data_IF_325890933969
#
_entry.id   IF_325890933969
#
_cell.length_a   1.000
_cell.length_b   1.000
_cell.length_c   1.000
_cell.angle_alpha   90.00
_cell.angle_beta   90.00
_cell.angle_gamma   90.00
#
_symmetry.space_group_name_H-M   'P 1'
#
loop_
_entity.id
_entity.type
_entity.pdbx_description
1 polymer ?
#
# COMPACT_ATOMS: atom_id res chain seq x y z
N UNK A 1 8.78 48.39 45.00
CA UNK A 1 7.66 47.80 44.69
C UNK A 1 7.55 46.29 44.85
N UNK A 2 6.64 45.97 45.89
CA UNK A 2 6.66 44.61 46.95
C UNK A 2 6.93 43.45 45.97
N UNK A 3 7.90 42.90 46.72
CA UNK A 3 8.15 41.13 45.88
C UNK A 3 6.88 40.21 46.75
N UNK A 4 6.13 40.52 47.69
CA UNK A 4 5.12 40.03 48.36
C UNK A 4 4.01 40.10 47.51
N UNK A 5 3.65 40.68 46.60
CA UNK A 5 2.67 40.87 45.65
C UNK A 5 2.63 40.13 44.86
N UNK A 6 4.01 39.82 44.22
CA UNK A 6 4.43 39.19 43.00
C UNK A 6 4.23 37.85 43.00
N UNK A 7 4.57 37.33 44.63
CA UNK A 7 4.41 35.79 44.81
C UNK A 7 3.13 35.35 45.12
N UNK A 8 2.04 35.79 45.78
CA UNK A 8 0.52 36.18 46.00
C UNK A 8 0.15 35.60 44.53
N UNK A 9 0.10 36.82 43.69
CA UNK A 9 -0.47 36.64 42.31
C UNK A 9 -0.08 35.53 41.33
N UNK A 10 1.05 35.28 41.73
CA UNK A 10 1.75 33.48 40.93
C UNK A 10 1.16 32.43 41.44
N UNK A 11 0.96 32.65 43.06
CA UNK A 11 0.25 31.45 43.79
C UNK A 11 -1.08 31.42 43.28
N UNK A 12 -1.69 32.72 43.05
CA UNK A 12 -3.54 32.58 42.81
C UNK A 12 -3.21 31.97 41.31
N UNK A 13 -2.39 32.22 40.37
CA UNK A 13 -2.15 31.98 39.07
C UNK A 13 -2.45 30.44 39.16
N UNK A 14 -1.38 29.73 39.19
CA UNK A 14 -0.57 28.34 39.71
C UNK A 14 -2.22 27.53 39.83
N UNK A 15 -2.95 28.03 40.97
CA UNK A 15 -4.12 27.46 41.80
C UNK A 15 -4.93 27.76 40.58
N UNK A 16 -5.61 28.43 39.87
CA UNK A 16 -6.33 28.60 38.70
C UNK A 16 -5.78 27.73 36.85
N UNK A 17 -4.92 27.42 37.45
CA UNK A 17 -4.25 26.69 36.17
C UNK A 17 -4.50 24.88 35.75
N UNK A 18 -6.21 25.03 34.75
CA UNK A 18 -6.43 24.09 34.47
C UNK A 18 -5.59 22.79 34.19
N UNK A 19 -4.85 21.70 34.88
CA UNK A 19 -4.35 20.81 34.33
C UNK A 19 -4.71 19.94 33.63
N UNK A 20 -5.21 20.22 32.41
CA UNK A 20 -5.42 18.94 31.01
C UNK A 20 -4.46 18.92 30.10
N UNK A 21 -5.03 17.45 29.77
CA UNK A 21 -4.19 17.17 28.47
C UNK A 21 -3.85 17.62 27.44
N UNK A 22 -4.97 19.09 27.10
CA UNK A 22 -4.19 19.50 26.09
C UNK A 22 -3.54 20.34 26.05
N UNK A 23 -3.60 21.15 27.61
CA UNK A 23 -2.84 22.30 28.17
C UNK A 23 -1.34 21.70 27.78
N UNK A 24 -1.30 20.34 28.64
CA UNK A 24 0.03 19.79 28.53
C UNK A 24 1.15 19.54 27.33
N UNK A 25 -0.11 18.99 26.36
CA UNK A 25 0.41 19.00 24.78
C UNK A 25 1.03 20.27 24.56
N UNK A 26 0.14 21.38 24.61
CA UNK A 26 0.32 23.11 24.26
C UNK A 26 1.57 23.19 24.86
N UNK A 27 2.15 23.08 26.00
CA UNK A 27 3.46 23.77 26.56
C UNK A 27 4.03 22.72 26.26
N UNK A 28 4.44 21.49 26.09
CA UNK A 28 5.37 20.57 26.12
C UNK A 28 5.44 21.12 24.42
N UNK A 29 5.83 21.39 23.99
CA UNK A 29 5.98 21.99 22.30
C UNK A 29 7.29 22.99 22.95
N UNK A 30 6.38 23.89 24.01
CA UNK A 30 7.24 25.20 23.91
C UNK A 30 8.50 25.16 24.91
N UNK A 31 8.31 23.58 25.54
CA UNK A 31 9.61 23.82 26.70
C UNK A 31 11.19 23.82 26.10
N UNK A 32 11.36 23.87 24.24
CA UNK A 32 12.39 23.74 23.92
C UNK A 32 12.83 24.91 23.72
N UNK A 33 11.70 25.67 23.55
CA UNK A 33 12.36 27.49 23.40
C UNK A 33 12.52 27.70 24.73
N UNK A 34 12.20 27.71 25.53
CA UNK A 34 12.18 27.47 27.28
C UNK A 34 13.66 27.31 27.51
N UNK A 35 13.95 26.21 27.04
CA UNK A 35 15.42 25.70 27.31
C UNK A 35 16.40 26.14 26.81
N UNK A 36 16.27 26.86 25.39
CA UNK A 36 16.82 27.51 24.98
C UNK A 36 16.97 28.78 25.17
N UNK A 37 16.51 29.77 25.64
CA UNK A 37 16.31 30.80 26.28
C UNK A 37 17.40 30.84 27.47
N UNK A 38 16.92 29.42 28.30
CA UNK A 38 18.02 29.57 29.24
C UNK A 38 19.31 29.62 29.08
N UNK A 39 19.95 28.08 27.99
CA UNK A 39 21.04 28.35 27.44
C UNK A 39 22.04 29.47 27.31
N UNK A 40 20.79 30.11 26.80
CA UNK A 40 21.92 31.71 26.13
C UNK A 40 21.84 32.77 27.38
N UNK A 41 21.19 32.39 28.40
CA UNK A 41 21.60 33.08 29.60
C UNK A 41 20.52 34.25 29.48
N UNK A 42 19.28 34.00 28.66
CA UNK A 42 18.43 35.45 28.53
C UNK A 42 17.47 34.79 29.84
N UNK A 43 16.64 36.11 30.15
CA UNK A 43 15.42 35.76 31.38
C UNK A 43 13.66 35.31 30.89
N UNK A 44 14.69 33.94 30.82
CA UNK A 44 13.60 32.45 29.96
C UNK A 44 12.01 32.75 30.84
N UNK A 45 12.08 33.10 32.53
CA UNK A 45 11.14 33.01 33.09
C UNK A 45 10.12 34.44 32.55
N UNK A 46 11.13 35.25 32.18
CA UNK A 46 9.81 36.50 32.12
C UNK A 46 9.63 36.08 30.74
N UNK A 47 10.28 35.85 29.56
CA UNK A 47 9.89 35.86 28.13
C UNK A 47 8.95 34.55 27.88
N UNK A 48 8.62 33.46 28.89
CA UNK A 48 7.76 32.36 28.59
C UNK A 48 7.74 32.39 29.83
N UNK A 49 6.54 33.22 30.82
CA UNK A 49 5.31 33.36 31.87
C UNK A 49 4.98 31.96 31.84
N UNK A 50 3.82 31.56 30.76
CA UNK A 50 2.80 31.33 30.82
C UNK A 50 3.66 29.65 31.26
N UNK A 51 4.81 29.46 30.69
CA UNK A 51 5.04 28.08 30.39
C UNK A 51 5.98 27.53 31.85
N UNK A 52 6.50 28.42 32.80
CA UNK A 52 6.55 28.63 33.80
C UNK A 52 6.06 28.27 34.58
N UNK A 53 4.64 29.13 35.05
CA UNK A 53 3.52 28.85 35.70
C UNK A 53 2.96 27.56 35.52
N UNK A 54 3.03 26.73 34.13
CA UNK A 54 2.77 25.65 33.78
C UNK A 54 3.09 24.48 34.44
N UNK A 55 4.98 24.82 34.31
CA UNK A 55 5.83 24.05 35.34
C UNK A 55 6.01 23.54 36.34
N UNK A 56 6.03 24.92 37.26
CA UNK A 56 5.16 25.29 38.62
C UNK A 56 3.85 24.17 38.82
N UNK A 57 2.93 24.33 37.95
CA UNK A 57 1.49 23.43 38.36
C UNK A 57 1.50 21.82 38.29
N UNK A 58 2.55 21.49 37.22
CA UNK A 58 2.12 20.19 36.73
C UNK A 58 3.83 19.38 36.93
N UNK A 59 3.19 18.81 37.69
CA UNK A 59 4.33 17.25 37.98
C UNK A 59 4.98 17.09 36.73
N UNK A 60 3.91 16.32 35.73
CA UNK A 60 4.34 15.56 34.41
C UNK A 60 5.49 16.31 33.51
N UNK A 61 5.26 17.32 33.35
CA UNK A 61 5.48 18.50 32.33
C UNK A 61 6.64 18.76 32.88
N UNK A 62 6.70 19.27 34.11
CA UNK A 62 8.30 19.55 35.16
C UNK A 62 8.97 18.44 35.06
N UNK A 63 8.62 17.42 34.91
CA UNK A 63 9.27 16.25 34.54
C UNK A 63 10.14 15.71 33.59
N UNK A 64 9.02 16.32 32.24
CA UNK A 64 9.45 16.31 31.34
C UNK A 64 10.67 17.19 30.76
N UNK A 65 10.43 18.46 31.12
CA UNK A 65 11.11 19.45 30.95
C UNK A 65 12.81 19.45 32.07
N UNK A 66 12.61 18.86 33.18
CA UNK A 66 13.92 18.09 33.42
C UNK A 66 14.88 16.90 33.06
N UNK A 67 13.89 16.17 32.33
CA UNK A 67 14.99 15.61 31.32
C UNK A 67 15.22 15.90 29.89
N UNK A 68 14.60 16.75 29.42
CA UNK A 68 14.85 17.66 28.13
C UNK A 68 15.93 18.10 28.39
N UNK A 69 15.90 18.69 29.30
CA UNK A 69 17.18 20.23 29.86
C UNK A 69 18.35 18.82 29.90
N UNK A 70 18.05 18.35 30.83
CA UNK A 70 19.43 17.00 30.82
C UNK A 70 20.12 16.57 29.82
N UNK A 71 18.93 16.54 28.70
CA UNK A 71 19.70 15.82 27.16
C UNK A 71 20.41 16.99 26.50
N UNK A 72 19.67 18.13 26.23
CA UNK A 72 20.49 19.37 26.00
C UNK A 72 21.51 19.53 26.60
N UNK A 73 21.45 19.90 27.92
CA UNK A 73 22.89 20.21 28.39
C UNK A 73 24.23 18.98 28.26
N UNK A 74 23.55 17.91 27.94
CA UNK A 74 24.62 16.98 27.80
C UNK A 74 24.80 16.62 26.46
N UNK A 75 23.85 17.06 25.55
CA UNK A 75 24.47 17.52 24.15
C UNK A 75 25.41 18.62 23.89
N UNK A 76 24.95 19.63 24.86
CA UNK A 76 26.01 20.91 24.69
C UNK A 76 27.54 20.58 25.30
N UNK A 77 27.42 19.64 26.35
CA UNK A 77 28.92 19.37 26.87
C UNK A 77 29.38 18.32 26.46
N UNK A 78 28.90 17.59 24.80
CA UNK A 78 29.69 16.65 23.46
C UNK A 78 29.61 15.20 24.65
N UNK A 79 28.69 15.04 25.57
CA UNK A 79 28.79 13.78 26.80
C UNK A 79 27.78 13.02 26.82
N UNK A 80 26.63 13.34 25.96
CA UNK A 80 26.03 12.01 25.11
C UNK A 80 27.08 10.83 24.87
N UNK A 81 26.46 9.55 25.25
CA UNK A 81 26.90 8.14 25.14
C UNK A 81 27.07 8.14 23.96
N UNK A 82 28.26 7.90 23.05
CA UNK A 82 28.30 7.65 21.26
C UNK A 82 27.32 6.51 21.35
N UNK A 83 26.17 6.50 20.44
CA UNK A 83 26.02 5.10 20.16
C UNK A 83 26.54 4.31 18.98
N UNK A 84 27.51 3.76 19.76
CA UNK A 84 28.26 2.83 19.24
C UNK A 84 27.95 1.90 17.83
N UNK A 85 26.50 1.83 18.44
CA UNK A 85 26.04 0.11 17.67
C UNK A 85 24.97 0.73 17.54
N UNK A 86 23.91 1.27 16.70
CA UNK A 86 22.41 1.45 16.13
C UNK A 86 22.22 0.05 15.82
N UNK A 87 21.64 -0.86 16.23
CA UNK A 87 21.22 -2.15 15.21
C UNK A 87 20.51 -1.79 13.96
N UNK A 88 20.58 -2.63 13.22
CA UNK A 88 20.36 -2.13 11.38
C UNK A 88 18.41 -2.44 11.90
N UNK A 89 18.09 -1.35 10.90
CA UNK A 89 16.76 -1.55 10.93
C UNK A 89 16.62 -3.17 10.16
N UNK A 90 15.79 -3.91 11.27
CA UNK A 90 15.03 -5.09 10.71
C UNK A 90 13.75 -4.74 9.91
N UNK A 91 13.99 -5.04 8.80
CA UNK A 91 13.08 -4.80 7.39
C UNK A 91 12.55 -7.02 7.67
N UNK A 92 12.61 -7.51 8.22
CA UNK A 92 12.24 -8.97 7.65
C UNK A 92 10.88 -9.42 7.97
N UNK A 93 10.23 -8.44 8.80
CA UNK A 93 8.72 -8.35 8.37
C UNK A 93 8.18 -8.11 7.22
N UNK A 94 9.37 -7.47 6.27
CA UNK A 94 8.73 -7.19 4.91
C UNK A 94 8.92 -8.70 3.65
N UNK A 95 9.81 -9.68 4.27
CA UNK A 95 10.50 -10.95 4.17
C UNK A 95 8.76 -11.53 4.16
N UNK A 96 8.00 -11.49 4.65
CA UNK A 96 6.48 -12.62 5.05
C UNK A 96 6.10 -13.01 3.89
N UNK A 97 6.21 -12.28 3.05
CA UNK A 97 5.60 -12.58 1.41
C UNK A 97 6.60 -12.67 -0.05
N UNK A 98 7.57 -12.69 0.45
CA UNK A 98 8.67 -13.10 -1.06
C UNK A 98 8.60 -13.99 -1.60
N UNK A 99 7.31 -14.61 -2.32
CA UNK A 99 7.30 -15.61 -3.17
C UNK A 99 8.41 -15.25 -3.97
N UNK A 100 9.40 -16.18 -4.31
CA UNK A 100 10.51 -16.30 -5.04
C UNK A 100 9.57 -16.16 -6.13
N UNK A 101 10.74 -15.61 -7.09
CA UNK A 101 10.35 -15.82 -8.71
C UNK A 101 9.86 -16.97 -9.51
N UNK A 102 10.98 -17.92 -8.39
CA UNK A 102 10.72 -19.13 -8.74
C UNK A 102 9.44 -20.32 -8.70
N UNK A 103 8.95 -19.58 -7.32
CA UNK A 103 7.83 -19.98 -6.39
C UNK A 103 6.30 -19.50 -7.47
N UNK A 104 6.08 -18.21 -7.37
CA UNK A 104 5.35 -17.61 -8.54
C UNK A 104 5.18 -18.23 -9.38
N UNK A 105 6.11 -18.25 -10.47
CA UNK A 105 6.00 -19.42 -11.81
C UNK A 105 5.36 -20.97 -11.61
N UNK A 106 5.78 -21.32 -10.63
CA UNK A 106 5.41 -22.62 -9.86
C UNK A 106 4.24 -22.98 -9.69
N UNK A 107 3.47 -21.66 -9.40
CA UNK A 107 2.36 -21.57 -9.03
C UNK A 107 1.47 -21.21 -9.75
N UNK A 108 2.29 -20.40 -11.41
CA UNK A 108 1.00 -19.81 -12.05
C UNK A 108 0.86 -21.30 -12.93
N UNK A 109 1.82 -21.70 -13.20
CA UNK A 109 2.14 -23.49 -13.87
C UNK A 109 1.18 -24.15 -13.42
N UNK A 110 1.10 -24.43 -12.25
CA UNK A 110 -0.03 -25.81 -11.37
C UNK A 110 -1.28 -25.50 -11.84
N UNK A 111 -1.94 -24.08 -12.18
CA UNK A 111 -3.10 -23.37 -11.80
C UNK A 111 -3.40 -23.88 -13.45
N UNK A 112 -2.68 -24.06 -14.11
CA UNK A 112 -2.79 -24.44 -15.47
C UNK A 112 -2.79 -25.70 -16.42
N UNK A 113 -3.82 -26.36 -16.21
CA UNK A 113 -3.95 -27.87 -16.91
C UNK A 113 -4.08 -28.09 -18.38
N UNK A 114 -3.47 -28.86 -18.90
CA UNK A 114 -3.59 -28.98 -20.36
C UNK A 114 -4.25 -30.39 -20.44
N UNK A 115 -5.64 -30.39 -20.76
CA UNK A 115 -6.54 -31.93 -20.76
C UNK A 115 -6.87 -32.20 -22.33
N UNK A 116 -6.13 -32.85 -22.75
CA UNK A 116 -6.29 -33.44 -24.83
C UNK A 116 -6.03 -32.22 -25.30
N UNK A 117 -6.85 -31.49 -26.29
CA UNK A 117 -6.88 -30.05 -26.89
C UNK A 117 -7.19 -28.90 -26.39
N UNK A 118 -7.40 -28.84 -24.84
CA UNK A 118 -7.63 -27.71 -24.29
C UNK A 118 -6.81 -27.39 -23.07
N UNK A 119 -6.84 -25.81 -23.24
CA UNK A 119 -6.02 -25.79 -21.60
C UNK A 119 -6.79 -25.26 -20.98
N UNK A 120 -6.91 -25.65 -19.57
CA UNK A 120 -7.61 -24.61 -18.16
C UNK A 120 -6.88 -24.23 -17.62
N UNK A 121 -6.95 -22.86 -17.24
CA UNK A 121 -6.59 -22.09 -15.91
C UNK A 121 -7.99 -22.24 -15.20
N UNK A 122 -7.40 -22.32 -13.65
CA UNK A 122 -8.10 -22.15 -12.58
C UNK A 122 -8.01 -21.44 -11.78
N UNK A 123 -8.78 -19.96 -11.93
CA UNK A 123 -8.28 -19.00 -10.94
C UNK A 123 -8.43 -18.90 -9.47
N UNK A 124 -7.86 -18.69 -8.82
CA UNK A 124 -8.48 -18.38 -6.97
C UNK A 124 -8.02 -16.82 -6.92
N UNK A 125 -8.43 -16.79 -5.83
CA UNK A 125 -7.71 -14.76 -4.91
C UNK A 125 -6.09 -14.77 -5.22
N UNK A 126 -5.61 -16.17 -4.54
CA UNK A 126 -4.41 -15.75 -4.69
C UNK A 126 -3.52 -15.56 -5.98
N UNK A 127 -4.12 -16.51 -7.27
CA UNK A 127 -3.08 -16.46 -8.31
C UNK A 127 -3.54 -15.13 -9.29
N UNK A 128 -5.08 -14.47 -8.73
CA UNK A 128 -5.49 -13.36 -9.28
C UNK A 128 -4.46 -12.29 -8.85
N UNK A 129 -3.97 -12.08 -7.45
CA UNK A 129 -3.58 -11.37 -6.65
C UNK A 129 -1.42 -11.48 -7.36
N UNK A 130 -1.21 -12.86 -7.92
CA UNK A 130 0.15 -13.12 -8.47
C UNK A 130 -0.05 -12.49 -9.99
N UNK A 131 -1.28 -12.38 -11.04
CA UNK A 131 -1.17 -11.59 -11.93
C UNK A 131 -1.58 -10.43 -12.53
N UNK A 132 -1.78 -9.69 -10.56
CA UNK A 132 -2.08 -8.38 -10.62
C UNK A 132 -0.52 -7.37 -11.46
N UNK A 133 -1.21 -6.81 -12.20
CA UNK A 133 0.80 -5.45 -12.68
C UNK A 133 1.47 -4.84 -11.59
N UNK A 134 2.51 -4.83 -11.70
CA UNK A 134 3.38 -3.80 -11.43
C UNK A 134 2.73 -2.53 -11.42
N UNK A 135 2.42 -1.48 -10.36
CA UNK A 135 1.71 -0.33 -10.73
C UNK A 135 2.91 0.27 -11.84
N UNK A 136 2.26 0.75 -12.83
CA UNK A 136 3.30 1.82 -13.72
C UNK A 136 3.03 1.05 -15.29
N UNK A 137 2.60 -0.12 -15.50
CA UNK A 137 2.18 -0.44 -16.70
C UNK A 137 0.91 0.12 -17.40
N UNK A 138 1.28 0.56 -18.69
CA UNK A 138 0.59 1.09 -19.54
C UNK A 138 -0.30 -0.30 -20.40
N UNK A 139 -2.00 -0.24 -20.24
CA UNK A 139 -2.18 -0.81 -20.95
C UNK A 139 -2.32 -0.60 -22.42
N UNK A 140 -1.97 -2.02 -23.29
CA UNK A 140 -2.89 -1.80 -24.64
C UNK A 140 -4.06 -2.43 -24.75
N UNK A 141 -4.84 -1.49 -24.44
CA UNK A 141 -6.19 -1.78 -25.26
C UNK A 141 -6.46 -1.92 -26.45
N UNK A 142 -7.26 -2.67 -27.01
CA UNK A 142 -7.47 -3.07 -28.42
C UNK A 142 -8.76 -2.96 -28.57
N UNK A 143 -9.51 -2.62 -27.73
CA UNK A 143 -11.35 -2.28 -27.43
C UNK A 143 -11.27 -1.07 -28.06
N UNK A 144 -13.10 -0.51 -28.78
CA UNK A 144 -13.24 0.59 -29.09
C UNK A 144 -13.75 1.23 -27.41
N UNK A 145 -13.87 0.55 -26.72
CA UNK A 145 -14.37 1.21 -25.42
C UNK A 145 -13.00 1.30 -24.44
N UNK A 146 -11.67 2.15 -25.03
CA UNK A 146 -10.61 2.19 -24.28
C UNK A 146 -11.05 3.07 -23.37
N UNK A 147 -11.83 4.78 -23.11
CA UNK A 147 -12.55 5.08 -22.19
C UNK A 147 -13.03 4.27 -21.22
N UNK A 148 -13.38 2.89 -21.03
CA UNK A 148 -13.94 2.59 -20.14
C UNK A 148 -13.09 1.70 -19.22
N UNK A 149 -12.33 0.79 -19.85
CA UNK A 149 -11.60 -0.11 -19.41
C UNK A 149 -10.14 0.05 -19.37
N UNK A 150 -9.94 1.39 -19.01
CA UNK A 150 -8.66 1.62 -18.68
C UNK A 150 -7.19 1.36 -17.71
N UNK A 151 -7.91 0.41 -17.16
CA UNK A 151 -7.14 -0.17 -16.02
C UNK A 151 -6.92 -1.64 -15.73
N UNK A 152 -5.80 -2.52 -15.84
CA UNK A 152 -5.52 -3.83 -15.85
C UNK A 152 -5.87 -4.16 -14.29
N UNK A 153 -6.61 -4.90 -14.40
CA UNK A 153 -7.02 -6.00 -13.17
C UNK A 153 -6.07 -7.05 -12.49
N UNK A 154 -6.12 -7.97 -14.09
CA UNK A 154 -4.48 -9.00 -13.71
C UNK A 154 -4.22 -8.90 -15.37
N UNK A 155 -3.27 -9.84 -15.40
CA UNK A 155 -2.79 -9.80 -16.64
C UNK A 155 -1.85 -11.08 -16.81
N UNK A 156 -2.25 -12.39 -17.49
CA UNK A 156 -1.52 -13.44 -17.97
C UNK A 156 -0.46 -13.73 -19.28
N UNK A 157 0.49 -13.12 -19.47
CA UNK A 157 1.42 -12.94 -20.87
C UNK A 157 2.03 -14.66 -20.91
N UNK A 158 2.09 -15.18 -21.72
CA UNK A 158 3.30 -16.10 -21.74
C UNK A 158 4.51 -15.87 -22.21
N UNK A 159 4.98 -14.42 -22.22
CA UNK A 159 6.22 -14.09 -22.23
C UNK A 159 6.80 -14.03 -20.96
N UNK A 160 6.10 -13.55 -19.46
CA UNK A 160 6.32 -13.68 -18.94
C UNK A 160 6.54 -15.06 -18.09
N UNK A 161 6.30 -16.18 -18.85
CA UNK A 161 6.30 -17.32 -17.95
C UNK A 161 7.88 -18.21 -19.17
N UNK A 162 8.53 -18.43 -18.70
CA UNK A 162 10.00 -18.96 -19.44
C UNK A 162 9.34 -20.50 -18.66
N UNK A 163 9.46 -21.05 -20.32
CA UNK A 163 9.48 -22.71 -20.27
C UNK A 163 7.52 -22.71 -20.31
N UNK A 164 6.55 -21.49 -21.07
CA UNK A 164 5.45 -21.55 -20.83
C UNK A 164 5.36 -22.11 -22.59
N UNK A 165 4.73 -23.07 -22.82
CA UNK A 165 4.48 -23.18 -24.46
C UNK A 165 2.78 -22.82 -24.78
N UNK A 166 2.35 -21.81 -24.03
CA UNK A 166 0.56 -21.30 -23.55
C UNK A 166 0.25 -20.74 -25.17
N UNK A 167 -0.83 -21.02 -25.50
CA UNK A 167 -1.20 -20.71 -27.07
C UNK A 167 -1.94 -19.72 -26.94
N UNK A 168 -1.83 -18.89 -25.72
CA UNK A 168 -2.78 -18.10 -25.35
C UNK A 168 -2.48 -16.87 -24.18
N UNK A 169 -2.71 -15.21 -24.65
CA UNK A 169 -3.31 -14.40 -23.10
C UNK A 169 -4.26 -14.25 -22.61
N UNK A 170 -4.10 -13.97 -21.28
CA UNK A 170 -5.43 -13.14 -21.21
C UNK A 170 -5.25 -12.17 -20.18
N UNK A 171 -6.27 -11.13 -20.17
CA UNK A 171 -6.37 -9.61 -20.01
C UNK A 171 -7.37 -9.16 -19.58
N UNK A 172 -7.76 -8.96 -18.09
CA UNK A 172 -8.74 -8.47 -17.74
C UNK A 172 -8.53 -6.87 -17.30
N UNK A 173 -9.45 -6.20 -17.17
CA UNK A 173 -9.66 -4.70 -17.19
C UNK A 173 -11.33 -4.78 -16.39
N UNK A 174 -10.43 -3.79 -15.34
CA UNK A 174 -11.44 -2.96 -14.62
C UNK A 174 -12.33 -1.96 -15.33
N UNK A 175 -13.50 -1.98 -15.28
CA UNK A 175 -14.73 -0.81 -15.40
C UNK A 175 -14.62 0.29 -14.79
N UNK A 176 -13.94 1.26 -15.22
CA UNK A 176 -14.01 3.03 -14.88
C UNK A 176 -15.29 3.19 -14.23
N UNK A 177 -16.16 3.00 -14.71
CA UNK A 177 -17.82 3.64 -14.62
C UNK A 177 -18.62 2.46 -13.65
N UNK A 178 -18.27 1.85 -13.87
CA UNK A 178 -18.57 -0.11 -12.58
C UNK A 178 -17.43 -0.74 -12.09
N UNK A 179 -16.70 0.06 -11.35
CA UNK A 179 -16.11 -0.90 -10.30
C UNK A 179 -15.64 -2.30 -10.04
N UNK A 180 -17.15 -2.94 -10.12
CA UNK A 180 -17.59 -4.23 -9.53
C UNK A 180 -17.21 -4.88 -10.64
N UNK A 181 -17.11 -4.52 -11.85
CA UNK A 181 -17.10 -4.84 -13.31
C UNK A 181 -15.53 -5.03 -14.05
N UNK A 182 -15.56 -6.17 -14.97
CA UNK A 182 -14.56 -6.53 -15.67
C UNK A 182 -14.69 -6.66 -17.14
N UNK A 183 -13.82 -6.46 -18.06
CA UNK A 183 -14.07 -6.81 -19.26
C UNK A 183 -12.48 -8.01 -19.21
N UNK A 184 -13.22 -9.13 -19.93
CA UNK A 184 -12.07 -10.48 -20.15
C UNK A 184 -12.12 -10.80 -20.98
N UNK A 185 -10.45 -10.22 -21.86
CA UNK A 185 -9.91 -10.52 -23.19
C UNK A 185 -9.49 -11.93 -23.16
N UNK A 186 -9.13 -13.24 -24.09
CA UNK A 186 -8.28 -13.83 -24.45
C UNK A 186 -8.16 -13.77 -25.65
N UNK A 187 -7.11 -13.89 -26.02
CA UNK A 187 -5.96 -13.88 -26.99
C UNK A 187 -5.65 -15.38 -26.82
N UNK A 188 -6.06 -15.67 -28.16
CA UNK A 188 -5.50 -17.87 -28.44
C UNK A 188 -4.59 -17.25 -29.68
N UNK A 189 -2.76 -17.68 -30.19
CA UNK A 189 -2.07 -17.79 -31.14
C UNK A 189 -1.84 -18.98 -30.80
N UNK A 190 -1.86 -20.04 -31.55
CA UNK A 190 -1.50 -21.47 -31.72
C UNK A 190 0.46 -21.12 -31.99
N UNK A 191 1.67 -21.75 -31.67
CA UNK A 191 2.43 -21.89 -31.92
C UNK A 191 2.25 -21.92 -34.18
N UNK A 192 1.63 -22.95 -34.31
CA UNK A 192 1.56 -23.46 -35.82
C UNK A 192 0.53 -22.71 -36.60
N UNK A 193 -0.40 -21.65 -36.21
CA UNK A 193 -1.66 -21.03 -36.74
C UNK A 193 -0.88 -19.51 -36.97
N UNK A 194 -1.57 -18.69 -37.65
CA UNK A 194 -1.17 -17.34 -37.59
C UNK A 194 -2.87 -16.69 -38.36
N UNK A 195 -2.73 -15.38 -38.48
CA UNK A 195 -4.16 -14.59 -39.25
C UNK A 195 -3.63 -15.39 -40.21
N UNK A 196 -5.19 -15.29 -41.42
CA UNK A 196 -5.85 -15.64 -40.60
C UNK A 196 -7.04 -16.92 -40.09
N UNK A 197 -6.37 -17.55 -39.53
CA UNK A 197 -6.79 -18.70 -39.12
C UNK A 197 -6.80 -19.17 -37.57
N UNK A 198 -7.47 -17.83 -36.94
CA UNK A 198 -7.44 -17.78 -35.41
C UNK A 198 -8.46 -17.51 -35.01
N UNK A 199 -9.44 -17.21 -36.25
CA UNK A 199 -11.39 -17.42 -35.76
C UNK A 199 -11.37 -18.92 -35.02
N UNK A 200 -12.37 -18.89 -34.64
CA UNK A 200 -13.40 -20.02 -34.56
C UNK A 200 -12.83 -21.28 -33.14
N UNK A 201 -11.76 -21.06 -32.94
CA UNK A 201 -11.48 -21.40 -31.17
C UNK A 201 -12.49 -21.32 -30.53
N UNK A 202 -12.61 -22.18 -29.11
CA UNK A 202 -14.13 -22.21 -28.12
C UNK A 202 -13.57 -21.89 -26.78
N UNK A 203 -14.07 -20.80 -26.56
CA UNK A 203 -13.35 -20.42 -24.84
C UNK A 203 -14.18 -19.57 -24.29
N UNK A 204 -14.41 -20.79 -23.08
CA UNK A 204 -15.44 -20.55 -22.11
C UNK A 204 -14.68 -19.89 -20.63
N UNK A 205 -15.97 -18.63 -20.46
CA UNK A 205 -15.46 -18.29 -19.25
C UNK A 205 -16.40 -19.03 -17.97
N UNK A 206 -15.93 -19.99 -17.04
CA UNK A 206 -17.24 -20.71 -16.09
C UNK A 206 -17.18 -20.27 -14.74
N UNK A 207 -18.04 -19.46 -14.11
CA UNK A 207 -18.01 -18.69 -12.99
C UNK A 207 -19.04 -19.78 -12.06
N UNK A 208 -19.13 -19.61 -10.93
CA UNK A 208 -20.09 -20.04 -10.08
C UNK A 208 -21.31 -20.18 -10.09
N UNK A 209 -21.93 -19.05 -10.89
CA UNK A 209 -23.18 -18.82 -10.95
C UNK A 209 -23.32 -19.13 -12.72
N UNK A 210 -22.51 -19.00 -13.42
CA UNK A 210 -22.84 -19.47 -15.24
C UNK A 210 -21.57 -19.55 -16.00
N UNK A 211 -21.71 -20.00 -17.21
CA UNK A 211 -20.94 -20.17 -18.08
C UNK A 211 -21.58 -19.56 -19.15
N UNK A 212 -20.00 -18.05 -19.66
CA UNK A 212 -20.33 -17.78 -20.72
C UNK A 212 -19.43 -18.62 -21.56
N UNK A 213 -20.06 -18.96 -23.03
CA UNK A 213 -19.22 -19.43 -24.12
C UNK A 213 -18.51 -17.91 -24.72
N UNK A 214 -17.55 -18.25 -25.57
CA UNK A 214 -17.23 -17.12 -26.79
C UNK A 214 -16.67 -17.99 -27.76
N UNK A 215 -16.27 -16.92 -28.51
CA UNK A 215 -15.33 -17.55 -29.92
C UNK A 215 -14.55 -16.82 -30.88
N UNK A 216 -13.10 -17.21 -30.74
CA UNK A 216 -12.34 -16.09 -31.42
C UNK A 216 -12.60 -15.62 -32.32
N UNK A 217 -12.23 -14.16 -32.79
CA UNK A 217 -12.17 -13.55 -34.11
C UNK A 217 -11.32 -14.11 -35.23
N UNK A 218 -11.27 -13.38 -36.23
CA UNK A 218 -10.06 -13.50 -37.15
C UNK A 218 -9.02 -13.16 -36.41
N UNK A 219 -8.43 -12.23 -35.43
CA UNK A 219 -7.57 -12.12 -34.69
C UNK A 219 -7.16 -12.67 -33.77
N UNK A 220 -7.85 -14.06 -33.28
CA UNK A 220 -7.83 -15.09 -32.49
C UNK A 220 -8.14 -14.55 -30.82
N UNK A 221 -8.81 -13.09 -31.49
CA UNK A 221 -9.75 -12.82 -29.54
C UNK A 221 -11.11 -13.09 -29.17
N UNK A 222 -11.01 -13.22 -28.15
CA UNK A 222 -12.54 -13.58 -27.50
C UNK A 222 -12.60 -12.73 -26.28
N UNK A 223 -14.17 -12.03 -26.48
CA UNK A 223 -13.90 -10.95 -25.29
C UNK A 223 -15.35 -11.33 -24.90
N UNK A 224 -14.99 -10.94 -23.39
CA UNK A 224 -16.23 -11.15 -22.08
C UNK A 224 -16.83 -9.59 -21.48
N UNK A 225 -17.50 -9.17 -21.46
CA UNK A 225 -18.08 -7.96 -21.36
C UNK A 225 -18.85 -8.27 -19.79
N UNK A 226 -18.87 -7.12 -19.18
CA UNK A 226 -19.49 -6.82 -17.73
C UNK A 226 -19.39 -8.12 -16.72
N UNK A 227 -18.31 -8.86 -17.03
CA UNK A 227 -18.29 -9.76 -15.96
C UNK A 227 -17.59 -9.30 -14.30
N UNK A 228 -18.27 -9.43 -13.32
CA UNK A 228 -18.14 -9.47 -11.95
C UNK A 228 -16.86 -9.92 -11.46
N UNK A 229 -15.80 -9.03 -11.29
CA UNK A 229 -14.58 -9.16 -10.29
C UNK A 229 -14.60 -10.21 -9.15
N UNK A 230 -15.89 -10.35 -8.59
CA UNK A 230 -15.68 -11.31 -7.55
C UNK A 230 -16.34 -13.16 -8.19
N UNK A 231 -16.70 -12.99 -8.99
CA UNK A 231 -17.04 -13.80 -9.74
C UNK A 231 -15.46 -14.79 -10.36
N UNK A 232 -14.82 -13.47 -10.91
CA UNK A 232 -13.17 -13.90 -11.34
C UNK A 232 -12.52 -14.68 -10.69
N UNK A 233 -12.13 -14.45 -9.22
CA UNK A 233 -11.64 -14.87 -8.47
C UNK A 233 -11.75 -16.98 -8.25
N UNK A 234 -12.46 -17.11 -8.89
CA UNK A 234 -12.57 -18.75 -8.92
C UNK A 234 -13.49 -19.14 -10.02
N UNK A 235 -12.97 -18.32 -11.22
CA UNK A 235 -13.40 -18.52 -12.62
C UNK A 235 -12.26 -19.53 -12.69
N UNK A 236 -13.10 -20.43 -13.63
CA UNK A 236 -12.43 -21.38 -14.75
C UNK A 236 -12.34 -20.75 -16.25
N UNK A 237 -11.27 -20.90 -16.63
CA UNK A 237 -11.05 -20.06 -18.56
C UNK A 237 -10.44 -21.35 -19.26
N UNK A 238 -11.26 -21.76 -20.23
CA UNK A 238 -10.98 -23.08 -20.72
C UNK A 238 -10.92 -22.51 -22.63
N UNK A 239 -9.62 -22.52 -22.79
CA UNK A 239 -9.04 -22.66 -23.86
C UNK A 239 -9.26 -24.16 -25.18
N UNK A 240 -9.97 -24.19 -26.19
CA UNK A 240 -9.65 -25.79 -27.23
C UNK A 240 -9.08 -24.69 -28.44
N UNK A 241 -8.02 -25.75 -28.65
CA UNK A 241 -7.21 -25.25 -29.76
C UNK A 241 -7.89 -25.96 -31.17
#
# INVERSE_FOLDING_TARGET
>A
MNNKNFTIQQLHKILQTELTTDACHYYLDQISDYITYQFIGEDYRSKCVETAVHLDSCPNCSAAYARLYELEFAAAQESLPELTNLPAPDFSFLNAGVVTENGRLAKIKSAIQEIGDKFVLVLTEELVGLLRPLPNTTPVLRSSSAERYAEIFFQLDPTDLPYSNLPFTITAFRDAQMSDNCLVEVRVQPPEQSWPTLSGKKVNLKMSTQTIAGTTDAWGLAVFNDVRITNLATATIEVSL
#
